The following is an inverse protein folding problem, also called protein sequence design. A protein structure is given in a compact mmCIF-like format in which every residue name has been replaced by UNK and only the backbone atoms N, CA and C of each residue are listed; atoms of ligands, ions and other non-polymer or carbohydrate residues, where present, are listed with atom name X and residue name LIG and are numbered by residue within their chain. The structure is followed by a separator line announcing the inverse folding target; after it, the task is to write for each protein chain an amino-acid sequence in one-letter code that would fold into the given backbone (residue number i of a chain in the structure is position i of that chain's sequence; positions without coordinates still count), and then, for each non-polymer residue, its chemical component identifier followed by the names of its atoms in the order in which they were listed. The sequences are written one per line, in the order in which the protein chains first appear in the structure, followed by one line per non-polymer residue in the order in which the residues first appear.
data_IF_063476362675
#
_entry.id   IF_063476362675
#
_cell.length_a   1.000
_cell.length_b   1.000
_cell.length_c   1.000
_cell.angle_alpha   90.00
_cell.angle_beta   90.00
_cell.angle_gamma   90.00
#
_symmetry.space_group_name_H-M   'P 1'
#
loop_
_entity.id
_entity.type
_entity.pdbx_description
1 polymer ?
#
# COMPACT_ATOMS: atom_id res chain seq x y z
N UNK A 1 -16.27 4.04 -18.77
CA UNK A 1 -14.75 4.43 -19.72
C UNK A 1 -13.96 3.11 -19.38
N UNK A 2 -12.92 2.74 -20.47
CA UNK A 2 -11.53 1.67 -20.16
C UNK A 2 -10.63 2.90 -19.77
N UNK A 3 -9.45 2.47 -19.43
CA UNK A 3 -8.40 3.46 -18.94
C UNK A 3 -7.82 4.25 -19.76
N UNK A 4 -7.63 3.78 -21.15
CA UNK A 4 -7.13 4.69 -22.02
C UNK A 4 -8.30 5.61 -22.48
N UNK A 5 -9.54 5.78 -22.30
CA UNK A 5 -10.25 6.96 -23.16
C UNK A 5 -9.56 7.85 -22.31
N UNK A 6 -9.39 7.54 -20.35
CA UNK A 6 -9.27 8.77 -19.24
C UNK A 6 -8.30 9.18 -19.38
N UNK A 7 -7.34 8.28 -19.54
CA UNK A 7 -5.89 8.82 -19.59
C UNK A 7 -5.80 9.78 -20.70
N UNK A 8 -6.06 9.89 -22.15
CA UNK A 8 -6.45 10.57 -23.43
C UNK A 8 -7.58 11.62 -23.25
N UNK A 9 -8.30 11.32 -22.25
CA UNK A 9 -9.13 12.51 -22.06
C UNK A 9 -8.61 13.83 -21.00
N UNK A 10 -7.46 13.60 -20.01
CA UNK A 10 -6.64 14.09 -19.23
C UNK A 10 -5.84 14.32 -19.69
N UNK A 11 -5.02 14.04 -21.42
CA UNK A 11 -4.19 14.67 -21.87
C UNK A 11 -4.38 15.38 -22.97
N UNK A 12 -5.66 15.70 -23.35
CA UNK A 12 -6.56 16.60 -24.13
C UNK A 12 -6.78 17.58 -23.15
N UNK A 13 -7.01 17.88 -21.79
CA UNK A 13 -7.18 18.94 -20.44
C UNK A 13 -5.84 19.73 -20.68
N UNK A 14 -4.45 18.84 -21.16
CA UNK A 14 -3.71 19.32 -20.82
C UNK A 14 -3.09 20.36 -21.70
N UNK A 15 -4.10 20.04 -23.20
CA UNK A 15 -4.16 20.83 -24.19
C UNK A 15 -4.51 22.19 -24.31
N UNK A 16 -5.64 21.87 -23.00
CA UNK A 16 -6.52 23.32 -22.68
C UNK A 16 -5.87 24.79 -23.04
N UNK A 17 -6.64 26.17 -23.24
CA UNK A 17 -6.23 27.47 -23.41
C UNK A 17 -6.72 27.80 -22.10
N UNK A 18 -7.38 27.22 -21.41
CA UNK A 18 -7.60 27.49 -20.12
C UNK A 18 -6.34 27.57 -19.04
N UNK A 19 -5.74 28.00 -18.82
CA UNK A 19 -4.21 28.23 -17.62
C UNK A 19 -4.47 27.42 -16.65
N UNK A 20 -5.09 27.64 -15.69
CA UNK A 20 -5.65 26.69 -15.03
C UNK A 20 -5.63 25.40 -15.00
N UNK A 21 -6.82 25.32 -15.75
CA UNK A 21 -6.96 23.69 -16.36
C UNK A 21 -5.68 22.56 -16.98
N UNK A 22 -5.13 23.34 -17.76
CA UNK A 22 -4.04 22.89 -18.36
C UNK A 22 -2.93 22.64 -16.97
N UNK A 23 -2.72 23.73 -16.08
CA UNK A 23 -1.39 23.62 -14.94
C UNK A 23 -1.67 22.42 -14.18
N UNK A 24 -3.42 22.08 -14.13
CA UNK A 24 -3.42 21.11 -13.29
C UNK A 24 -3.37 19.77 -13.83
N UNK A 25 -4.00 19.85 -15.23
CA UNK A 25 -3.96 18.32 -15.63
C UNK A 25 -2.53 18.16 -15.87
N UNK A 26 -1.24 19.09 -16.26
CA UNK A 26 0.02 18.72 -16.36
C UNK A 26 0.68 18.04 -14.96
N UNK A 27 0.08 18.59 -13.79
CA UNK A 27 0.64 18.60 -12.37
C UNK A 27 -0.15 16.63 -12.12
N UNK A 28 -1.53 16.65 -12.55
CA UNK A 28 -1.79 15.13 -12.53
C UNK A 28 -1.08 14.47 -13.37
N UNK A 29 -0.82 14.58 -14.78
CA UNK A 29 -0.15 13.58 -15.95
C UNK A 29 1.35 13.44 -15.44
N UNK A 30 2.10 14.47 -14.56
CA UNK A 30 3.50 14.43 -13.91
C UNK A 30 3.66 13.93 -12.81
N UNK A 31 2.37 13.51 -12.07
CA UNK A 31 2.23 12.59 -10.81
C UNK A 31 1.61 11.08 -11.08
N UNK A 32 1.30 10.94 -12.04
CA UNK A 32 1.19 9.59 -12.77
C UNK A 32 1.98 9.10 -13.53
N UNK A 33 2.79 9.70 -14.42
CA UNK A 33 3.88 9.30 -14.97
C UNK A 33 4.40 8.57 -14.40
N UNK A 34 5.14 9.56 -13.02
CA UNK A 34 5.87 9.43 -11.71
C UNK A 34 5.58 7.94 -10.76
N UNK A 35 4.16 7.18 -11.03
CA UNK A 35 3.62 6.40 -10.66
C UNK A 35 4.44 5.34 -11.55
N UNK A 36 3.94 5.29 -13.19
CA UNK A 36 4.29 4.42 -13.93
C UNK A 36 5.89 4.14 -13.93
N UNK A 37 6.45 5.00 -13.84
CA UNK A 37 7.67 5.30 -13.69
C UNK A 37 8.36 4.25 -12.21
N UNK A 38 7.88 3.87 -11.43
CA UNK A 38 8.09 3.04 -10.19
C UNK A 38 6.99 2.01 -10.01
N UNK A 39 6.45 1.37 -11.48
CA UNK A 39 5.91 0.23 -12.17
C UNK A 39 4.50 -0.07 -11.16
N UNK A 40 4.44 1.31 -10.88
CA UNK A 40 3.04 1.58 -10.02
C UNK A 40 1.83 1.45 -11.08
N UNK A 41 0.47 0.36 -11.52
CA UNK A 41 -0.70 0.81 -11.66
C UNK A 41 -1.54 1.65 -11.12
N UNK A 42 -1.72 2.62 -12.19
CA UNK A 42 -2.79 3.82 -11.52
C UNK A 42 -4.01 2.92 -11.94
N UNK A 43 -4.68 3.58 -11.27
CA UNK A 43 -6.25 2.91 -11.17
C UNK A 43 -7.20 3.88 -12.13
N UNK A 44 -8.48 3.20 -13.22
CA UNK A 44 -8.81 3.75 -13.74
C UNK A 44 -9.82 5.10 -12.39
N UNK A 45 -10.37 4.81 -11.30
CA UNK A 45 -10.87 5.34 -10.38
C UNK A 45 -9.75 6.48 -10.57
N UNK A 46 -8.52 6.90 -9.92
CA UNK A 46 -8.04 7.67 -9.74
C UNK A 46 -7.84 9.09 -10.79
N UNK A 47 -7.71 8.36 -12.17
CA UNK A 47 -8.06 9.07 -13.37
C UNK A 47 -9.04 9.56 -13.52
N UNK A 48 -10.59 9.06 -13.05
CA UNK A 48 -11.95 9.81 -13.08
C UNK A 48 -11.64 11.09 -12.08
N UNK A 49 -11.18 10.69 -10.83
CA UNK A 49 -10.74 11.97 -9.89
C UNK A 49 -9.84 12.85 -10.54
N UNK A 50 -8.53 12.73 -11.11
CA UNK A 50 -8.30 13.51 -11.87
C UNK A 50 -9.17 14.65 -12.82
N UNK A 51 -9.54 14.02 -13.42
CA UNK A 51 -10.72 14.85 -14.57
C UNK A 51 -11.35 15.84 -14.22
N UNK A 52 -12.42 15.01 -13.15
CA UNK A 52 -13.34 15.53 -12.19
C UNK A 52 -12.41 16.82 -11.34
N UNK A 53 -11.39 17.13 -11.07
CA UNK A 53 -10.70 17.73 -10.27
C UNK A 53 -10.12 18.93 -11.35
N UNK A 54 -9.67 18.56 -12.28
CA UNK A 54 -9.78 19.96 -13.29
C UNK A 54 -10.14 20.12 -13.79
N UNK A 55 -11.40 20.39 -13.92
CA UNK A 55 -12.78 20.22 -14.46
C UNK A 55 -13.37 21.27 -13.58
N UNK A 56 -13.23 21.23 -12.20
CA UNK A 56 -13.45 21.76 -11.23
C UNK A 56 -14.84 21.17 -10.63
N UNK A 57 -15.33 20.19 -11.08
CA UNK A 57 -16.62 19.16 -10.19
C UNK A 57 -16.11 19.01 -8.94
N UNK A 58 -15.01 18.48 -8.60
CA UNK A 58 -14.41 18.37 -7.45
C UNK A 58 -13.17 18.86 -6.61
N UNK A 59 -13.07 19.69 -5.77
CA UNK A 59 -11.77 20.49 -4.95
C UNK A 59 -10.83 19.51 -4.41
N UNK A 60 -9.72 19.71 -4.27
CA UNK A 60 -8.67 19.27 -3.71
C UNK A 60 -8.80 18.01 -2.38
N UNK A 61 -9.60 18.61 -2.05
CA UNK A 61 -9.74 18.56 -0.39
C UNK A 61 -10.57 17.43 -0.70
N UNK A 62 -11.92 17.26 -1.23
CA UNK A 62 -12.63 15.96 -1.73
C UNK A 62 -11.79 15.03 -2.43
N UNK A 63 -10.94 14.85 -3.51
CA UNK A 63 -9.72 14.20 -4.13
C UNK A 63 -9.37 13.40 -2.83
N UNK A 64 -8.73 14.17 -1.97
CA UNK A 64 -7.98 13.45 -0.89
C UNK A 64 -8.52 12.16 -0.10
N UNK A 65 -10.29 12.73 0.15
CA UNK A 65 -10.78 12.48 1.19
C UNK A 65 -11.43 10.83 0.13
N UNK A 66 -11.91 10.77 -1.04
CA UNK A 66 -11.95 10.03 -1.53
C UNK A 66 -11.19 9.25 -2.54
N UNK A 67 -9.72 9.44 -2.15
CA UNK A 67 -8.77 8.41 -2.66
C UNK A 67 -8.45 7.85 -1.08
N UNK A 68 -8.59 8.09 -0.34
CA UNK A 68 -8.07 7.78 1.01
C UNK A 68 -9.29 6.94 1.55
N UNK A 69 -10.55 7.33 1.29
CA UNK A 69 -11.98 6.08 1.49
C UNK A 69 -12.08 4.90 0.40
N UNK A 70 -11.46 5.22 -0.62
CA UNK A 70 -11.45 3.57 -1.89
C UNK A 70 -10.04 3.03 -1.37
N UNK A 71 -8.84 3.59 -0.99
CA UNK A 71 -7.86 2.75 -0.43
C UNK A 71 -7.62 2.59 1.08
N UNK A 72 -8.59 2.79 1.64
CA UNK A 72 -8.40 2.68 3.41
C UNK A 72 -8.03 1.02 3.48
N UNK A 73 -8.65 0.19 2.69
CA UNK A 73 -8.25 -1.47 3.06
C UNK A 73 -6.52 -1.89 2.38
N UNK A 74 -5.73 -1.09 1.64
CA UNK A 74 -5.13 -0.67 1.28
C UNK A 74 -3.80 -0.49 2.39
N UNK A 75 -4.27 0.26 2.52
CA UNK A 75 -3.56 1.15 3.77
C UNK A 75 -3.33 0.43 5.38
N UNK A 76 -4.69 -0.43 5.18
CA UNK A 76 -4.29 -1.40 6.12
C UNK A 76 -3.62 -2.88 5.94
N UNK A 77 -3.27 -3.18 4.55
CA UNK A 77 -2.29 -4.11 4.35
C UNK A 77 -0.98 -3.89 4.32
N UNK A 78 -0.70 -2.35 3.63
CA UNK A 78 0.69 -1.71 4.06
C UNK A 78 1.16 -2.22 5.68
N UNK A 79 0.52 -1.76 6.37
CA UNK A 79 0.86 -1.71 8.28
C UNK A 79 0.35 -3.03 8.01
N UNK A 80 0.78 -3.53 7.76
CA UNK A 80 0.76 -5.34 7.75
C UNK A 80 1.87 -5.87 6.90
N UNK A 81 2.16 -5.11 5.74
CA UNK A 81 3.45 -5.55 5.31
C UNK A 81 4.84 -5.58 6.44
N UNK A 82 4.57 -7.56 6.89
CA UNK A 82 6.22 -8.48 7.47
C UNK A 82 7.45 -7.86 7.25
N UNK A 83 7.30 -6.52 6.36
CA UNK A 83 8.53 -6.06 5.90
C UNK A 83 9.50 -4.90 6.71
N UNK A 84 8.43 -4.76 7.96
CA UNK A 84 8.71 -3.61 8.55
C UNK A 84 10.13 -3.66 9.51
N UNK A 85 10.25 -5.25 9.57
CA UNK A 85 11.30 -5.90 10.71
C UNK A 85 10.73 -5.84 12.39
N UNK A 86 9.41 -5.15 12.84
CA UNK A 86 8.70 -5.16 13.86
C UNK A 86 8.60 -6.11 14.23
N UNK A 87 9.44 -6.68 15.37
CA UNK A 87 9.15 -7.75 16.41
C UNK A 87 7.77 -7.78 16.87
N UNK A 88 6.80 -8.94 16.33
CA UNK A 88 5.66 -9.44 17.17
C UNK A 88 6.30 -9.59 18.83
N UNK A 89 5.71 -9.03 19.87
CA UNK A 89 5.73 -9.40 21.01
C UNK A 89 4.88 -10.26 21.49
N UNK A 90 5.63 -11.38 21.53
CA UNK A 90 4.51 -12.41 22.08
C UNK A 90 4.41 -13.16 23.64
N UNK A 91 3.27 -12.36 24.55
CA UNK A 91 2.67 -13.00 25.86
C UNK A 91 3.77 -14.24 25.73
N UNK A 92 4.52 -14.10 27.66
CA UNK A 92 4.95 -15.80 27.99
C UNK A 92 3.76 -16.84 28.15
N UNK A 93 2.73 -16.08 28.28
CA UNK A 93 1.43 -17.56 28.58
C UNK A 93 0.65 -17.42 27.39
N UNK A 94 1.24 -17.09 25.94
CA UNK A 94 0.52 -17.42 24.58
C UNK A 94 0.68 -18.63 23.92
N UNK A 95 -0.22 -19.57 23.48
CA UNK A 95 0.01 -20.72 22.66
C UNK A 95 0.94 -20.26 21.70
N UNK A 96 0.91 -19.57 21.00
CA UNK A 96 2.12 -19.43 19.66
C UNK A 96 3.46 -19.68 20.16
N UNK A 97 3.86 -20.04 21.70
CA UNK A 97 4.95 -19.82 22.02
C UNK A 97 5.41 -21.45 21.90
N UNK A 98 4.11 -22.35 22.59
CA UNK A 98 4.50 -24.23 22.16
C UNK A 98 4.49 -23.98 21.04
N UNK A 99 3.68 -23.74 20.24
CA UNK A 99 3.75 -23.97 18.43
C UNK A 99 5.15 -23.54 17.90
N UNK A 100 6.07 -22.44 18.94
CA UNK A 100 7.53 -22.22 17.89
C UNK A 100 8.21 -22.69 18.70
N UNK A 101 8.25 -23.43 19.72
CA UNK A 101 8.94 -24.26 20.90
C UNK A 101 8.69 -25.74 19.91
N UNK A 102 7.76 -26.41 19.39
CA UNK A 102 7.53 -27.47 18.74
C UNK A 102 8.09 -27.60 17.14
N UNK A 103 7.78 -26.34 16.73
CA UNK A 103 8.38 -26.58 15.23
C UNK A 103 10.18 -26.62 15.54
N UNK A 104 10.41 -25.50 16.58
CA UNK A 104 11.85 -25.56 16.22
C UNK A 104 12.25 -26.95 17.48
N UNK A 105 12.02 -27.43 17.72
CA UNK A 105 12.65 -28.90 18.49
C UNK A 105 12.32 -30.28 16.59
N UNK A 106 11.63 -29.97 15.73
CA UNK A 106 11.52 -30.59 15.05
C UNK A 106 12.93 -30.05 14.18
N UNK A 107 13.34 -28.72 13.87
CA UNK A 107 14.25 -28.39 13.14
C UNK A 107 15.67 -28.59 13.95
N UNK A 108 15.88 -29.06 15.31
CA UNK A 108 16.91 -28.34 16.04
C UNK A 108 16.93 -29.32 17.38
N UNK A 109 16.51 -30.61 16.50
CA UNK A 109 16.39 -32.10 17.89
C UNK A 109 17.42 -32.09 18.60
N UNK A 110 19.14 -32.00 18.18
CA UNK A 110 20.11 -31.84 19.31
C UNK A 110 20.55 -30.61 20.27
N UNK A 111 20.21 -29.50 19.65
CA UNK A 111 20.31 -28.18 20.49
C UNK A 111 19.29 -28.60 21.95
N UNK A 112 17.67 -28.99 21.22
CA UNK A 112 16.93 -28.98 22.52
C UNK A 112 17.09 -30.16 23.00
N UNK A 113 17.34 -31.33 22.12
CA UNK A 113 18.32 -32.25 24.05
C UNK A 113 19.03 -32.08 24.63
N UNK A 114 19.92 -30.67 24.46
CA UNK A 114 20.99 -30.43 25.66
C UNK A 114 19.88 -29.19 26.15
N UNK A 115 19.57 -28.58 26.08
CA UNK A 115 18.58 -27.94 26.87
C UNK A 115 18.06 -28.66 27.85
N UNK A 116 17.27 -29.68 27.02
CA UNK A 116 16.11 -30.49 28.05
C UNK A 116 16.96 -31.15 29.24
N UNK A 117 18.18 -31.67 28.73
CA UNK A 117 19.59 -31.90 29.80
C UNK A 117 20.16 -31.08 30.79
N UNK A 118 19.93 -29.74 30.55
CA UNK A 118 20.23 -28.57 31.35
C UNK A 118 19.28 -27.99 31.76
N UNK A 119 17.92 -27.87 31.63
CA UNK A 119 17.14 -28.37 32.43
C UNK A 119 16.45 -29.03 33.67
N UNK A 120 16.83 -30.34 33.41
CA UNK A 120 16.10 -31.17 34.16
C UNK A 120 18.07 -31.56 35.58
N UNK A 121 19.20 -30.67 35.35
CA UNK A 121 20.19 -31.03 35.79
C UNK A 121 20.28 -29.47 37.06
N UNK A 122 19.19 -28.58 37.00
CA UNK A 122 18.90 -27.74 37.92
C UNK A 122 17.52 -28.27 38.72
#
# INVERSE_FOLDING_TARGET
MIYEEKYQELVELSHSDTSEIRKQADAWLVSIGLQDAAELKVSAFLLDLAIRNVKGEIIREEVSRRLNEHYADIQKRESKSGLDGGYEIIPPDSSKIKEIEEYNRELRPALYAELDKKRNND
#
